data_IF_613608768903
#
_entry.id   IF_613608768903
#
_cell.length_a   1.000
_cell.length_b   1.000
_cell.length_c   1.000
_cell.angle_alpha   90.00
_cell.angle_beta   90.00
_cell.angle_gamma   90.00
#
_symmetry.space_group_name_H-M   'P 1'
#
loop_
_entity.id
_entity.type
_entity.pdbx_description
1 polymer ?
#
# COMPACT_ATOMS: atom_id res chain seq x y z
N UNK A 1 -18.43 19.50 -20.06
CA UNK A 1 -16.62 19.03 -19.37
C UNK A 1 -16.94 18.87 -17.65
N UNK A 2 -16.63 17.62 -17.52
CA UNK A 2 -16.57 17.74 -15.96
C UNK A 2 -15.32 18.41 -15.58
N UNK A 3 -15.28 19.13 -14.44
CA UNK A 3 -14.71 20.25 -14.02
C UNK A 3 -13.25 20.06 -13.66
N UNK A 4 -11.94 20.38 -13.32
CA UNK A 4 -11.02 19.99 -13.48
C UNK A 4 -10.88 20.14 -11.21
N UNK A 5 -10.63 19.46 -10.80
CA UNK A 5 -9.85 19.30 -9.67
C UNK A 5 -9.32 20.40 -8.99
N UNK A 6 -9.45 21.25 -8.30
CA UNK A 6 -8.50 22.15 -7.61
C UNK A 6 -7.36 21.22 -6.75
N UNK A 7 -6.18 21.45 -7.44
CA UNK A 7 -4.27 20.91 -7.14
C UNK A 7 -4.15 22.13 -5.81
N UNK A 8 -3.96 21.51 -4.21
CA UNK A 8 -2.96 22.16 -3.55
C UNK A 8 -1.43 21.07 -3.57
N UNK A 9 -0.78 22.09 -4.38
CA UNK A 9 0.68 21.84 -4.65
C UNK A 9 1.40 21.63 -3.12
N UNK A 10 0.65 22.10 -2.22
CA UNK A 10 1.74 22.62 -1.05
C UNK A 10 1.64 21.01 -0.27
N UNK A 11 0.33 20.99 -0.29
CA UNK A 11 -0.42 19.36 0.59
C UNK A 11 0.39 18.00 -0.23
N UNK A 12 0.11 18.67 -1.71
CA UNK A 12 0.72 17.32 -2.65
C UNK A 12 2.32 17.24 -2.68
N UNK A 13 3.33 18.19 -2.12
CA UNK A 13 4.20 18.32 -1.92
C UNK A 13 5.17 17.23 -0.88
N UNK A 14 4.14 17.94 0.24
CA UNK A 14 3.89 17.22 1.52
C UNK A 14 3.82 15.90 1.68
N UNK A 15 2.74 15.28 1.43
CA UNK A 15 2.23 13.79 1.06
C UNK A 15 2.87 13.34 0.65
N UNK A 16 4.11 13.44 -0.92
CA UNK A 16 4.90 12.51 -1.46
C UNK A 16 6.08 12.95 -1.08
N UNK A 17 6.35 13.72 0.19
CA UNK A 17 8.04 13.35 0.67
C UNK A 17 7.10 12.09 2.06
N UNK A 18 6.20 11.79 2.25
CA UNK A 18 6.09 10.93 3.57
C UNK A 18 6.81 9.60 3.02
N UNK A 19 7.03 9.09 2.20
CA UNK A 19 7.26 7.77 1.88
C UNK A 19 8.80 7.67 1.83
N UNK A 20 9.73 8.67 0.95
CA UNK A 20 11.29 8.89 1.27
C UNK A 20 11.25 9.08 2.75
N UNK A 21 10.87 9.72 3.56
CA UNK A 21 10.91 10.17 5.04
C UNK A 21 10.67 8.55 5.69
N UNK A 22 9.86 8.40 5.33
CA UNK A 22 9.26 6.53 6.29
C UNK A 22 10.52 5.63 5.63
N UNK A 23 11.10 5.77 4.64
CA UNK A 23 11.95 4.58 3.99
C UNK A 23 13.91 4.95 4.50
N UNK A 24 13.69 6.28 4.41
CA UNK A 24 15.13 6.92 4.92
C UNK A 24 14.82 6.67 6.79
N UNK A 25 13.66 7.13 7.35
CA UNK A 25 13.68 6.69 9.00
C UNK A 25 14.55 5.19 9.17
N UNK A 26 13.75 4.57 8.18
CA UNK A 26 13.53 2.85 8.27
C UNK A 26 15.08 2.57 8.72
N UNK A 27 15.86 2.89 7.55
CA UNK A 27 17.28 2.70 7.01
C UNK A 27 18.04 2.59 8.31
N UNK A 28 17.97 3.67 9.38
CA UNK A 28 18.56 3.94 10.27
C UNK A 28 18.21 3.24 11.66
N UNK A 29 16.93 2.59 11.67
CA UNK A 29 16.72 1.62 12.70
C UNK A 29 16.79 0.38 13.11
N UNK A 30 17.82 -0.59 12.41
CA UNK A 30 18.93 -1.19 12.05
C UNK A 30 20.10 -1.02 13.21
N UNK A 31 20.49 0.15 12.76
CA UNK A 31 21.68 0.57 13.19
C UNK A 31 21.48 0.74 14.81
N UNK A 32 20.26 1.64 15.32
CA UNK A 32 19.92 2.54 16.52
C UNK A 32 19.29 1.11 17.72
N UNK A 33 18.58 0.13 16.77
CA UNK A 33 18.23 -0.93 18.14
C UNK A 33 18.64 -2.36 17.42
N UNK A 34 19.26 -2.92 18.32
CA UNK A 34 19.87 -4.49 18.05
C UNK A 34 18.60 -5.65 17.85
N UNK A 35 18.08 -5.26 19.16
CA UNK A 35 16.51 -6.30 19.36
C UNK A 35 15.84 -6.36 18.41
N UNK A 36 15.30 -7.27 17.55
CA UNK A 36 14.65 -7.93 16.88
C UNK A 36 13.12 -6.66 17.07
N UNK A 37 12.56 -7.10 17.94
CA UNK A 37 11.08 -6.40 18.35
C UNK A 37 11.29 -5.06 18.52
N UNK A 38 12.44 -4.66 18.89
CA UNK A 38 12.44 -3.14 19.32
C UNK A 38 12.47 -2.44 17.87
N UNK A 39 13.38 -3.00 16.59
CA UNK A 39 13.10 -2.58 15.39
C UNK A 39 11.80 -2.49 14.50
N UNK A 40 10.86 -3.56 14.71
CA UNK A 40 9.65 -3.61 14.50
C UNK A 40 8.58 -2.65 15.27
N UNK A 41 8.83 -2.36 16.35
CA UNK A 41 7.81 -1.13 17.04
C UNK A 41 8.26 0.27 16.33
N UNK A 42 9.80 0.49 15.92
CA UNK A 42 9.99 1.85 16.10
C UNK A 42 9.58 1.94 14.23
N UNK A 43 9.54 0.86 13.78
CA UNK A 43 9.51 0.99 12.24
C UNK A 43 7.92 1.41 11.98
N UNK A 44 7.30 0.45 12.79
CA UNK A 44 5.51 0.81 12.96
C UNK A 44 5.23 2.19 13.67
N UNK A 45 5.62 2.86 13.94
CA UNK A 45 5.69 4.14 14.88
C UNK A 45 5.95 4.99 13.96
N UNK A 46 6.91 4.82 12.79
CA UNK A 46 7.24 5.97 12.07
C UNK A 46 5.80 6.18 10.72
N UNK A 47 5.86 4.38 10.05
CA UNK A 47 4.45 4.65 9.85
C UNK A 47 3.03 5.14 10.13
N UNK A 48 2.95 4.84 11.36
CA UNK A 48 1.65 5.37 11.75
C UNK A 48 1.43 6.85 11.92
N UNK A 49 2.76 7.28 12.08
CA UNK A 49 3.35 8.85 12.07
C UNK A 49 3.31 9.49 10.50
N UNK A 50 3.47 8.70 9.55
CA UNK A 50 3.04 9.07 8.30
C UNK A 50 2.12 8.90 7.97
N UNK A 51 1.22 7.81 8.41
CA UNK A 51 -0.14 7.62 8.43
C UNK A 51 -1.47 8.75 8.60
N UNK A 52 -1.34 9.54 9.98
CA UNK A 52 -1.24 10.22 10.82
C UNK A 52 -1.07 11.12 9.61
N UNK A 53 0.03 11.69 9.19
CA UNK A 53 0.33 12.98 8.63
C UNK A 53 -0.65 12.83 7.37
N UNK A 54 -0.68 12.07 6.38
CA UNK A 54 -1.56 11.41 5.10
C UNK A 54 -2.89 11.68 5.06
N UNK A 55 -3.42 11.24 6.16
CA UNK A 55 -5.08 11.56 7.16
C UNK A 55 -5.03 13.00 6.96
N UNK A 56 -4.58 13.50 7.96
CA UNK A 56 -4.55 14.98 8.48
C UNK A 56 -4.29 15.94 6.60
N UNK A 57 -3.27 15.86 6.08
CA UNK A 57 -3.01 16.85 4.67
C UNK A 57 -4.88 16.17 3.55
N UNK A 58 -5.02 14.94 3.83
CA UNK A 58 -6.29 14.97 2.80
C UNK A 58 -7.74 14.59 3.59
N UNK A 59 -8.20 15.22 4.66
CA UNK A 59 -9.24 14.59 5.59
C UNK A 59 -10.44 14.89 4.83
N UNK A 60 -10.13 16.15 3.92
CA UNK A 60 -11.50 16.86 3.31
C UNK A 60 -12.08 15.96 2.09
N UNK A 61 -11.25 15.59 1.28
CA UNK A 61 -11.59 14.50 0.60
C UNK A 61 -11.86 13.43 1.07
N UNK A 62 -10.82 12.59 1.84
CA UNK A 62 -11.72 11.52 2.82
C UNK A 62 -13.13 11.60 3.16
N UNK A 63 -13.40 12.80 3.86
CA UNK A 63 -14.83 13.04 4.59
C UNK A 63 -15.46 13.19 3.52
N UNK A 64 -15.26 13.73 2.50
CA UNK A 64 -16.35 14.04 1.63
C UNK A 64 -16.55 12.72 0.42
N UNK A 65 -15.81 12.27 0.31
CA UNK A 65 -15.43 10.66 -0.53
C UNK A 65 -16.73 9.79 0.63
N UNK A 66 -16.40 9.59 1.78
CA UNK A 66 -16.82 8.62 2.61
C UNK A 66 -18.19 8.91 2.74
N UNK A 67 -18.85 10.18 2.34
CA UNK A 67 -20.32 10.27 2.36
C UNK A 67 -20.96 9.82 1.49
N UNK A 68 -20.44 9.85 0.03
CA UNK A 68 -21.24 8.91 -1.02
C UNK A 68 -20.41 7.57 -0.72
N UNK A 69 -19.81 6.84 -0.43
CA UNK A 69 -19.31 6.12 -0.13
C UNK A 69 -20.05 4.72 0.43
N UNK A 70 -20.56 5.26 1.83
CA UNK A 70 -21.56 4.73 2.71
C UNK A 70 -22.75 4.48 2.44
N UNK A 71 -23.46 5.33 1.34
CA UNK A 71 -24.67 5.44 0.50
C UNK A 71 -25.07 4.13 -0.09
N UNK A 72 -23.92 3.44 -0.64
CA UNK A 72 -23.74 1.66 -1.09
C UNK A 72 -23.03 1.11 -1.01
N UNK A 73 -22.56 1.01 0.29
CA UNK A 73 -21.61 0.41 1.29
C UNK A 73 -21.30 -1.35 0.68
N UNK A 74 -22.40 -2.05 0.74
CA UNK A 74 -22.78 -3.15 0.56
C UNK A 74 -22.27 -3.60 -1.43
N UNK A 75 -22.34 -2.69 -1.96
CA UNK A 75 -22.58 -3.04 -3.60
C UNK A 75 -20.48 -2.06 -3.98
N UNK A 76 -20.29 -1.41 -3.23
CA UNK A 76 -18.91 -1.25 -3.21
C UNK A 76 -17.82 -2.26 -2.32
N UNK A 77 -18.31 -2.80 -1.26
CA UNK A 77 -17.78 -4.19 -0.75
C UNK A 77 -17.26 -4.75 -1.56
N UNK A 78 -18.76 -5.10 -2.49
CA UNK A 78 -18.47 -6.65 -3.79
C UNK A 78 -17.48 -5.85 -4.45
N UNK A 79 -17.32 -4.99 -5.16
CA UNK A 79 -16.38 -4.09 -6.14
C UNK A 79 -15.02 -4.43 -5.31
N UNK A 80 -15.24 -4.01 -4.11
CA UNK A 80 -13.37 -4.16 -3.44
C UNK A 80 -13.22 -5.64 -2.97
N UNK A 81 -13.87 -6.53 -2.93
CA UNK A 81 -13.48 -8.13 -2.90
C UNK A 81 -13.47 -8.41 -4.25
N UNK A 82 -14.47 -8.17 -5.52
CA UNK A 82 -13.42 -8.29 -7.22
C UNK A 82 -12.44 -7.98 -7.32
N UNK A 83 -12.32 -6.47 -7.02
CA UNK A 83 -10.63 -5.90 -7.03
C UNK A 83 -9.38 -6.23 -6.39
N UNK A 84 -9.97 -7.02 -5.54
CA UNK A 84 -8.94 -7.63 -4.75
C UNK A 84 -8.87 -9.21 -5.45
N UNK A 85 -9.68 -9.72 -5.93
CA UNK A 85 -9.55 -11.11 -6.95
C UNK A 85 -8.53 -10.58 -8.52
N UNK A 86 -9.04 -9.54 -8.55
CA UNK A 86 -7.82 -8.77 -9.74
C UNK A 86 -6.22 -8.40 -9.67
N UNK A 87 -6.75 -8.34 -8.42
CA UNK A 87 -5.18 -7.72 -7.99
C UNK A 87 -4.46 -9.18 -7.97
N UNK A 88 -4.85 -10.32 -7.10
CA UNK A 88 -4.19 -11.06 -7.47
C UNK A 88 -4.00 -11.62 -8.99
N UNK A 89 -4.90 -11.91 -9.46
CA UNK A 89 -4.84 -12.41 -10.72
C UNK A 89 -4.15 -11.91 -11.50
N UNK A 90 -3.59 -10.52 -11.70
CA UNK A 90 -2.77 -9.58 -11.90
C UNK A 90 -0.89 -10.07 -10.96
N UNK A 91 -1.10 -10.20 -10.02
CA UNK A 91 0.09 -10.65 -9.75
C UNK A 91 0.47 -11.90 -10.24
N UNK A 92 -0.27 -12.65 -9.73
CA UNK A 92 0.09 -14.10 -10.36
C UNK A 92 0.28 -14.32 -11.78
N UNK A 93 -0.05 -13.31 -12.80
CA UNK A 93 -0.18 -13.56 -14.40
C UNK A 93 1.75 -12.71 -14.20
N UNK A 94 1.85 -11.37 -13.73
CA UNK A 94 3.24 -10.48 -13.80
C UNK A 94 4.35 -11.58 -13.37
N UNK A 95 4.29 -12.30 -11.92
CA UNK A 95 5.20 -13.11 -11.40
C UNK A 95 5.40 -14.33 -12.35
N UNK A 96 4.41 -14.86 -12.75
CA UNK A 96 5.09 -15.87 -13.64
C UNK A 96 5.22 -15.88 -14.45
N UNK A 97 5.45 -14.25 -16.08
CA UNK A 97 5.99 -14.25 -17.01
C UNK A 97 7.36 -13.52 -16.43
N UNK A 98 7.65 -13.10 -15.30
CA UNK A 98 8.67 -12.82 -14.61
C UNK A 98 9.63 -13.86 -14.35
N UNK A 99 8.86 -14.82 -14.10
CA UNK A 99 9.64 -16.10 -13.35
C UNK A 99 11.19 -16.32 -14.04
N UNK A 100 11.64 -16.41 -15.19
CA UNK A 100 12.44 -16.70 -15.41
C UNK A 100 13.91 -15.26 -14.70
N UNK A 101 13.49 -14.34 -14.83
CA UNK A 101 14.21 -13.32 -14.22
C UNK A 101 14.64 -13.03 -12.52
N UNK A 102 13.13 -14.05 -11.83
CA UNK A 102 13.07 -13.54 -10.40
C UNK A 102 13.88 -15.18 -9.45
N UNK A 103 15.27 -14.91 -8.92
CA UNK A 103 15.32 -15.85 -8.01
C UNK A 103 14.43 -16.63 -7.42
N UNK A 104 14.50 -17.80 -7.31
CA UNK A 104 13.58 -18.14 -6.33
C UNK A 104 14.05 -18.20 -4.76
N UNK A 105 13.19 -17.18 -4.00
CA UNK A 105 13.12 -17.01 -2.26
C UNK A 105 13.04 -18.23 -1.82
N UNK A 106 13.83 -18.98 -0.78
CA UNK A 106 13.30 -19.75 -0.15
C UNK A 106 12.19 -19.46 1.04
N UNK A 107 11.02 -20.37 1.31
CA UNK A 107 10.20 -20.16 2.38
C UNK A 107 11.39 -19.82 3.67
N UNK A 108 10.82 -18.77 4.27
CA UNK A 108 11.79 -18.42 5.92
C UNK A 108 11.21 -19.90 6.35
N UNK A 109 11.65 -20.13 7.34
CA UNK A 109 11.47 -21.18 8.43
C UNK A 109 10.67 -20.13 9.82
N UNK A 110 9.40 -20.06 9.54
CA UNK A 110 8.49 -19.27 10.68
C UNK A 110 8.24 -20.24 11.66
N UNK A 111 8.46 -21.22 11.50
CA UNK A 111 8.04 -22.36 12.43
C UNK A 111 8.49 -21.52 14.61
N UNK A 112 8.95 -20.54 14.16
CA UNK A 112 9.14 -20.22 15.99
C UNK A 112 7.76 -19.61 16.71
N UNK A 113 7.90 -19.73 18.33
CA UNK A 113 6.61 -18.48 18.18
C UNK A 113 7.67 -17.05 18.02
N UNK A 114 8.55 -16.76 18.64
CA UNK A 114 9.08 -15.62 18.53
C UNK A 114 9.19 -14.65 17.35
N UNK A 115 9.58 -15.80 16.02
CA UNK A 115 9.76 -15.40 15.12
C UNK A 115 8.39 -15.19 14.51
N UNK A 116 7.18 -15.54 15.08
CA UNK A 116 5.57 -15.67 14.67
C UNK A 116 5.23 -14.31 15.15
N UNK A 117 5.57 -13.70 16.41
CA UNK A 117 5.15 -12.71 17.30
C UNK A 117 6.02 -11.63 16.61
N UNK A 118 7.00 -11.47 16.10
CA UNK A 118 7.69 -10.41 15.62
C UNK A 118 6.99 -10.30 13.96
N UNK A 119 6.64 -11.06 13.27
CA UNK A 119 5.86 -11.67 12.54
C UNK A 119 4.58 -10.46 11.95
N UNK A 120 3.59 -11.00 13.30
CA UNK A 120 2.33 -10.59 13.90
C UNK A 120 2.41 -8.80 14.17
N UNK A 121 3.87 -8.69 14.66
CA UNK A 121 3.67 -7.14 15.11
C UNK A 121 3.62 -6.39 13.71
N UNK A 122 4.93 -7.01 12.65
CA UNK A 122 5.67 -6.25 11.85
C UNK A 122 4.39 -6.14 10.83
N UNK A 123 2.97 -7.00 10.81
CA UNK A 123 2.10 -7.05 9.92
C UNK A 123 0.95 -5.75 10.39
N UNK A 124 0.94 -5.39 11.74
CA UNK A 124 0.40 -4.12 11.84
C UNK A 124 0.44 -2.83 10.88
N UNK A 125 1.72 -2.65 10.04
CA UNK A 125 2.06 -1.59 9.00
C UNK A 125 1.00 -2.03 8.41
N UNK A 126 0.32 -2.99 8.03
CA UNK A 126 -0.18 -3.41 6.52
C UNK A 126 -2.00 -3.23 6.87
N UNK A 127 -2.41 -2.56 8.07
CA UNK A 127 -3.16 -2.15 8.40
C UNK A 127 -3.50 -0.84 8.50
N UNK A 128 -2.54 0.21 8.09
CA UNK A 128 -2.34 1.64 7.86
C UNK A 128 -1.73 1.93 6.43
N UNK A 129 -0.91 0.97 6.10
CA UNK A 129 -0.11 1.34 4.43
C UNK A 129 -0.78 1.63 3.65
N UNK A 130 -2.36 0.82 3.65
CA UNK A 130 -3.01 1.03 2.71
C UNK A 130 -3.80 2.75 2.15
N UNK A 131 -4.06 2.91 3.60
CA UNK A 131 -4.80 4.45 3.57
C UNK A 131 -3.73 5.51 3.22
N UNK A 132 -2.24 5.18 3.69
CA UNK A 132 -0.97 6.74 3.36
C UNK A 132 -0.74 6.47 1.45
N UNK A 133 -0.82 5.36 1.13
CA UNK A 133 -0.87 4.20 -0.30
C UNK A 133 -1.55 5.22 -1.09
N UNK A 134 -2.65 5.08 -0.99
CA UNK A 134 -3.93 5.66 -1.24
C UNK A 134 -3.69 6.78 -2.19
N UNK A 135 -3.64 7.48 -0.69
CA UNK A 135 -3.84 9.36 -0.37
C UNK A 135 -2.56 9.69 -1.41
N UNK A 136 -1.27 9.21 -1.26
CA UNK A 136 -0.72 9.65 -1.49
C UNK A 136 -0.48 9.14 -3.12
N UNK A 137 -0.14 7.78 -3.80
CA UNK A 137 0.57 7.60 -5.10
C UNK A 137 -1.04 7.82 -5.86
N UNK A 138 -2.08 7.73 -5.63
CA UNK A 138 -3.79 7.21 -5.87
C UNK A 138 -4.25 8.64 -6.27
N UNK A 139 -4.46 9.54 -4.88
CA UNK A 139 -5.25 10.61 -4.87
C UNK A 139 -4.14 12.02 -5.52
N UNK A 140 -2.84 12.01 -4.62
CA UNK A 140 -1.88 13.28 -4.60
C UNK A 140 -1.27 13.02 -5.83
N UNK A 141 -0.92 11.76 -6.15
CA UNK A 141 0.27 11.63 -7.62
C UNK A 141 -0.66 11.82 -8.65
N UNK A 142 -2.24 10.74 -8.63
CA UNK A 142 -2.70 10.62 -9.84
C UNK A 142 -3.63 11.42 -10.13
N UNK A 143 -5.25 11.07 -9.33
CA UNK A 143 -6.64 11.51 -9.93
C UNK A 143 -6.18 13.13 -9.80
N UNK A 144 -5.86 13.64 -8.84
CA UNK A 144 -6.47 15.23 -8.71
C UNK A 144 -5.36 15.53 -10.04
N UNK A 145 -5.35 15.13 -11.06
CA UNK A 145 -4.59 15.31 -11.98
C UNK A 145 -5.60 15.10 -13.40
N UNK A 146 -6.60 14.58 -12.83
CA UNK A 146 -7.57 13.94 -13.80
C UNK A 146 -8.39 14.99 -14.71
N UNK A 147 -8.03 14.96 -16.41
CA UNK A 147 -8.94 15.88 -17.28
C UNK A 147 -8.13 16.80 -17.91
N UNK A 148 -6.86 16.80 -17.83
CA UNK A 148 -5.42 16.91 -17.89
C UNK A 148 -5.16 16.90 -19.08
N UNK A 149 -5.47 15.86 -20.01
CA UNK A 149 -4.74 15.59 -20.96
C UNK A 149 -3.72 14.17 -20.92
N UNK A 150 -3.11 14.64 -21.57
CA UNK A 150 -1.17 13.64 -21.60
C UNK A 150 -0.79 13.88 -19.91
N UNK A 151 -1.16 14.99 -19.41
CA UNK A 151 -0.52 14.99 -18.05
C UNK A 151 -0.96 14.28 -16.94
N UNK A 152 -2.70 13.64 -16.94
CA UNK A 152 -3.13 12.71 -16.05
C UNK A 152 -2.34 11.04 -16.66
N UNK A 153 -2.03 10.74 -18.07
CA UNK A 153 -1.56 9.74 -17.94
C UNK A 153 -0.41 9.17 -17.69
N UNK A 154 0.40 10.53 -17.80
CA UNK A 154 1.68 10.56 -17.43
C UNK A 154 1.91 10.14 -16.18
N UNK A 155 0.78 11.17 -14.59
CA UNK A 155 1.18 10.63 -13.74
C UNK A 155 0.48 9.80 -13.31
N UNK A 156 -0.64 8.80 -14.39
CA UNK A 156 -1.09 7.68 -13.82
C UNK A 156 0.24 6.48 -14.15
N UNK A 157 0.95 6.63 -14.92
CA UNK A 157 2.42 6.03 -14.81
C UNK A 157 3.82 6.20 -13.48
N UNK A 158 3.56 7.48 -13.39
CA UNK A 158 4.26 8.19 -12.46
C UNK A 158 3.93 7.50 -11.50
N UNK A 159 2.65 7.21 -10.66
CA UNK A 159 2.20 6.92 -9.56
C UNK A 159 2.19 5.39 -9.79
N UNK A 160 2.49 4.72 -10.92
CA UNK A 160 2.69 3.13 -10.72
C UNK A 160 3.81 2.81 -10.51
N UNK A 161 4.80 3.70 -11.15
CA UNK A 161 5.88 3.11 -10.82
C UNK A 161 6.24 3.33 -9.73
N UNK A 162 6.53 4.80 -9.03
CA UNK A 162 6.72 4.87 -7.95
C UNK A 162 5.66 4.11 -6.39
N UNK A 163 5.22 3.56 -6.71
CA UNK A 163 3.94 2.59 -5.90
C UNK A 163 5.24 1.40 -6.04
N UNK A 164 5.88 0.88 -7.43
CA UNK A 164 6.17 -0.26 -7.22
C UNK A 164 8.11 0.19 -6.31
N UNK A 165 8.53 0.96 -6.50
CA UNK A 165 9.89 1.68 -6.06
C UNK A 165 9.53 1.65 -4.42
N UNK A 166 8.85 2.03 -4.04
CA UNK A 166 8.76 2.22 -2.43
C UNK A 166 8.95 0.93 -2.03
N UNK A 167 8.40 0.02 -2.16
CA UNK A 167 8.60 -1.58 -2.11
C UNK A 167 10.47 -2.02 -1.82
N UNK A 168 11.36 -1.21 -2.30
CA UNK A 168 12.96 -1.19 -2.10
C UNK A 168 13.23 -2.21 -1.06
N UNK A 169 12.98 -2.11 0.12
CA UNK A 169 13.51 -2.65 1.35
C UNK A 169 12.89 -3.89 1.58
N UNK A 170 11.69 -4.34 0.36
CA UNK A 170 10.87 -5.72 0.79
C UNK A 170 11.83 -6.64 -0.80
N UNK A 171 12.39 -6.11 -1.58
CA UNK A 171 12.86 -6.82 -2.48
C UNK A 171 14.38 -6.55 -2.45
N UNK A 172 15.18 -6.13 -1.66
CA UNK A 172 16.67 -6.38 -1.14
C UNK A 172 16.92 -5.40 -2.40
N UNK A 173 16.12 -4.41 -3.11
CA UNK A 173 16.78 -3.32 -4.04
C UNK A 173 16.38 -3.98 -5.51
N UNK A 174 16.05 -5.29 -6.05
CA UNK A 174 15.50 -6.13 -7.13
C UNK A 174 14.70 -4.92 -7.53
N UNK A 175 14.29 -4.59 -8.75
CA UNK A 175 13.57 -3.65 -9.66
C UNK A 175 12.89 -5.17 -10.31
N UNK A 176 12.96 -5.63 -10.74
CA UNK A 176 12.56 -6.87 -11.50
C UNK A 176 11.26 -7.22 -10.50
N UNK A 177 11.52 -7.71 -9.29
CA UNK A 177 10.68 -8.07 -8.33
C UNK A 177 9.57 -7.26 -8.00
N UNK A 178 9.60 -5.94 -8.36
CA UNK A 178 8.99 -4.68 -8.11
C UNK A 178 7.70 -4.58 -9.40
N UNK A 179 8.38 -5.31 -10.02
CA UNK A 179 7.15 -4.87 -11.41
C UNK A 179 5.96 -5.61 -11.13
N UNK A 180 5.83 -6.84 -10.43
CA UNK A 180 4.59 -6.93 -10.09
C UNK A 180 3.74 -5.89 -9.40
N UNK A 181 4.22 -5.30 -8.15
CA UNK A 181 3.85 -4.28 -7.39
C UNK A 181 3.02 -2.56 -8.50
N UNK A 182 4.06 -2.36 -9.39
CA UNK A 182 3.42 -1.51 -10.33
C UNK A 182 2.47 -1.62 -11.38
N UNK A 183 2.47 -3.03 -11.70
CA UNK A 183 1.40 -3.68 -12.55
C UNK A 183 -0.03 -3.47 -11.35
N UNK A 184 -0.07 -3.78 -9.90
CA UNK A 184 -1.09 -3.59 -9.17
C UNK A 184 -1.38 -2.46 -9.09
N UNK A 185 -0.77 -1.36 -8.84
CA UNK A 185 -0.10 -0.04 -8.56
C UNK A 185 -1.27 0.48 -9.73
N UNK A 186 -1.18 0.22 -10.90
CA UNK A 186 -1.34 0.78 -12.00
C UNK A 186 -3.18 0.79 -12.12
N UNK A 187 -3.63 -0.89 -11.01
CA UNK A 187 -4.67 -1.76 -11.47
C UNK A 187 -5.27 -0.47 -10.23
N UNK A 188 -4.98 -0.42 -8.98
CA UNK A 188 -5.23 0.76 -8.40
C UNK A 188 -5.68 2.29 -8.64
N UNK A 189 -4.87 2.74 -9.10
CA UNK A 189 -4.99 3.92 -10.02
C UNK A 189 -6.19 3.92 -10.78
N UNK A 190 -6.58 2.85 -11.78
CA UNK A 190 -7.83 2.65 -12.66
C UNK A 190 -9.14 2.29 -11.86
N UNK A 191 -8.84 1.53 -10.44
CA UNK A 191 -9.94 1.79 -10.13
C UNK A 191 -10.10 2.84 -8.92
N UNK A 192 -9.73 4.07 -8.71
CA UNK A 192 -9.74 5.45 -8.52
C UNK A 192 -10.30 5.87 -9.58
N UNK A 193 -9.63 6.09 -10.68
CA UNK A 193 -10.20 6.88 -11.93
C UNK A 193 -11.81 6.75 -12.16
N UNK A 194 -11.85 5.16 -12.30
CA UNK A 194 -13.07 4.58 -12.71
C UNK A 194 -14.48 4.80 -11.60
N UNK A 195 -14.10 4.53 -10.36
CA UNK A 195 -14.78 5.01 -9.17
C UNK A 195 -14.98 5.87 -8.37
N UNK A 196 -14.30 7.11 -9.09
CA UNK A 196 -14.22 8.79 -8.61
C UNK A 196 -14.41 8.86 -7.17
N UNK A 197 -13.79 7.55 -6.27
CA UNK A 197 -13.91 7.77 -4.82
C UNK A 197 -13.11 7.16 -4.26
N UNK A 198 -11.81 7.67 -3.34
CA UNK A 198 -10.63 7.11 -2.61
C UNK A 198 -10.81 5.97 -1.53
N UNK A 199 -12.33 6.19 -0.91
CA UNK A 199 -12.38 4.70 -0.52
C UNK A 199 -13.09 3.65 -1.02
N UNK A 200 -12.93 3.67 -2.06
CA UNK A 200 -13.32 2.35 -2.86
C UNK A 200 -12.00 1.59 -3.35
N UNK A 201 -10.90 2.24 -3.28
CA UNK A 201 -9.47 1.71 -3.21
C UNK A 201 -8.86 1.42 -2.37
N UNK A 202 -9.08 2.44 -1.03
CA UNK A 202 -8.39 2.18 0.32
C UNK A 202 -9.10 0.77 0.81
N UNK A 203 -10.29 0.93 0.38
CA UNK A 203 -11.12 -0.68 0.83
C UNK A 203 -10.55 -1.81 0.07
N UNK A 204 -10.42 -1.74 -1.03
CA UNK A 204 -9.61 -2.79 -1.85
C UNK A 204 -8.58 -3.29 -1.15
N UNK A 205 -7.58 -2.00 -1.79
CA UNK A 205 -6.13 -2.29 -1.10
C UNK A 205 -6.27 -2.69 0.32
N UNK A 206 -7.28 -2.24 1.09
CA UNK A 206 -6.41 -2.54 2.93
C UNK A 206 -7.42 -4.12 2.57
N UNK A 207 -8.06 -4.68 1.99
CA UNK A 207 -8.83 -5.85 1.79
C UNK A 207 -7.99 -7.28 1.32
N UNK A 208 -7.16 -6.81 0.42
CA UNK A 208 -5.76 -7.10 0.22
C UNK A 208 -4.95 -7.54 1.14
N UNK A 209 -4.69 -6.25 1.75
CA UNK A 209 -3.25 -6.49 2.94
C UNK A 209 -3.61 -7.15 3.84
N UNK A 210 -5.10 -7.17 4.11
CA UNK A 210 -5.77 -7.73 5.57
C UNK A 210 -5.35 -9.00 5.48
N UNK A 211 -5.38 -10.18 3.86
CA UNK A 211 -5.30 -11.26 3.76
C UNK A 211 -3.74 -11.85 4.70
N UNK A 212 -2.76 -10.86 4.43
CA UNK A 212 -1.53 -10.71 5.01
C UNK A 212 -1.25 -10.60 6.85
N UNK A 213 -2.60 -9.92 7.41
CA UNK A 213 -2.39 -9.78 8.88
C UNK A 213 -3.09 -10.86 8.61
N UNK A 214 -3.85 -11.55 8.27
CA UNK A 214 -4.62 -12.45 8.63
C UNK A 214 -3.70 -14.07 8.71
N UNK A 215 -2.69 -13.74 7.72
CA UNK A 215 -1.87 -15.03 7.50
C UNK A 215 -0.74 -14.80 8.95
N UNK A 216 -0.64 -13.55 9.20
CA UNK A 216 0.54 -13.97 10.39
C UNK A 216 0.07 -14.29 11.69
N UNK A 217 -1.42 -13.69 11.53
CA UNK A 217 -1.98 -14.19 13.11
C UNK A 217 -2.46 -15.49 13.05
N UNK A 218 -2.07 -16.08 12.35
CA UNK A 218 -2.83 -17.61 12.09
C UNK A 218 -1.57 -18.23 12.25
N UNK A 219 -0.41 -17.88 11.48
CA UNK A 219 0.84 -18.27 12.21
C UNK A 219 1.22 -18.63 13.39
N UNK A 220 0.97 -16.88 14.11
CA UNK A 220 1.56 -17.00 15.55
C UNK A 220 0.73 -17.64 16.54
N UNK A 221 -0.37 -18.12 16.25
CA UNK A 221 -1.53 -19.35 16.98
C UNK A 221 -1.09 -20.17 16.74
N UNK A 222 -0.66 -20.46 15.09
CA UNK A 222 -0.08 -22.11 15.19
C UNK A 222 1.40 -22.00 15.93
N UNK A 223 1.96 -21.81 16.16
CA UNK A 223 3.52 -21.78 16.25
C UNK A 223 3.35 -21.24 18.16
N UNK A 224 2.18 -20.51 18.31
CA UNK A 224 1.96 -20.56 20.37
C UNK A 224 1.16 -21.95 20.81
N UNK A 225 0.45 -22.56 19.70
CA UNK A 225 0.04 -23.71 20.82
C UNK A 225 0.71 -25.04 20.21
N UNK A 226 1.83 -24.81 19.40
CA UNK A 226 2.94 -26.01 18.67
C UNK A 226 2.22 -26.63 17.94
N UNK A 227 1.55 -26.78 17.03
CA UNK A 227 1.01 -27.01 15.58
C UNK A 227 1.73 -27.00 14.70
#
# INVERSE_FOLDING_TARGET
MVPRPRIDLIATGLACLIPPVELWLGSFVPQLFAHRLGRVLITDVIFFAGFCGAIWLYRSVLRADWREFKKHWFVNFIKAVGGVIASYAILLLVRSLLKPWLSSSGVPDVLSVQTATVTLIASLTVLMAPFTEEIIFRHALFYQWRNRGVLTWLMFVLSAILFGLVHWNNFDGNIVAMIPYMAVGAWYALIYYWSRNIWQNILTHFLFDFIQFLSALLLFILAFFGI
#
